data_IF_956620642436
#
_entry.id   IF_956620642436
#
_cell.length_a   1.000
_cell.length_b   1.000
_cell.length_c   1.000
_cell.angle_alpha   90.00
_cell.angle_beta   90.00
_cell.angle_gamma   90.00
#
_symmetry.space_group_name_H-M   'P 1'
#
loop_
_entity.id
_entity.type
_entity.pdbx_description
1 polymer ?
#
# COMPACT_ATOMS: atom_id res chain seq x y z
N UNK A 1 3.89 30.68 9.34
CA UNK A 1 4.38 29.45 9.90
C UNK A 1 4.80 28.41 8.61
N UNK A 2 5.80 27.91 9.19
CA UNK A 2 6.63 26.93 8.25
C UNK A 2 5.52 25.57 8.11
N UNK A 3 5.35 25.30 6.24
CA UNK A 3 4.62 24.57 6.60
C UNK A 3 5.80 22.88 6.12
N UNK A 4 5.33 21.85 6.44
CA UNK A 4 6.12 20.89 6.30
C UNK A 4 5.54 19.70 5.70
N UNK A 5 6.01 19.06 4.70
CA UNK A 5 5.73 18.27 3.65
C UNK A 5 5.55 16.96 4.47
N UNK A 6 4.74 16.69 5.07
CA UNK A 6 4.51 15.00 5.07
C UNK A 6 3.75 14.05 4.72
N UNK A 7 4.81 13.77 3.53
CA UNK A 7 4.88 12.49 2.93
C UNK A 7 4.71 11.57 3.67
N UNK A 8 3.88 10.42 3.99
CA UNK A 8 4.08 9.09 4.25
C UNK A 8 5.48 8.24 3.67
N UNK A 9 6.41 8.07 4.20
CA UNK A 9 7.61 6.96 3.81
C UNK A 9 6.68 5.93 3.61
N UNK A 10 6.47 5.70 2.60
CA UNK A 10 6.24 4.06 1.74
C UNK A 10 7.37 2.99 1.86
N UNK A 11 8.42 3.61 1.41
CA UNK A 11 9.58 2.29 1.07
C UNK A 11 10.84 2.60 1.61
N UNK A 12 11.84 1.57 1.75
CA UNK A 12 13.07 1.94 2.19
C UNK A 12 13.80 2.82 0.89
N UNK A 13 14.60 3.61 1.77
CA UNK A 13 15.76 4.55 0.59
C UNK A 13 16.16 3.82 -0.51
N UNK A 14 16.36 2.70 -0.32
CA UNK A 14 17.09 2.52 -1.57
C UNK A 14 15.99 1.35 -2.70
N UNK A 15 14.55 2.15 -2.49
CA UNK A 15 13.99 1.59 -3.25
C UNK A 15 13.88 1.77 -4.95
N UNK A 16 14.08 1.49 -6.23
CA UNK A 16 14.11 1.62 -7.24
C UNK A 16 12.54 2.74 -7.71
N UNK A 17 11.98 4.12 -7.02
CA UNK A 17 10.49 4.39 -7.27
C UNK A 17 10.83 4.64 -8.81
N UNK A 18 11.71 5.22 -9.57
CA UNK A 18 12.10 5.86 -10.94
C UNK A 18 11.38 4.85 -11.83
N UNK A 19 11.68 3.53 -11.31
CA UNK A 19 11.32 2.49 -12.39
C UNK A 19 9.97 1.76 -12.45
N UNK A 20 8.92 2.48 -11.31
CA UNK A 20 7.73 1.95 -11.42
C UNK A 20 6.86 3.29 -11.74
N UNK A 21 7.53 4.59 -12.49
CA UNK A 21 7.15 5.42 -12.91
C UNK A 21 6.65 5.57 -14.30
N UNK A 22 5.55 5.90 -14.79
CA UNK A 22 5.63 6.20 -16.66
C UNK A 22 4.88 7.45 -16.72
N UNK A 23 5.25 7.58 -18.10
CA UNK A 23 4.41 8.70 -18.86
C UNK A 23 3.14 8.66 -18.54
N UNK A 24 2.34 9.62 -18.39
CA UNK A 24 0.75 9.22 -18.17
C UNK A 24 0.66 9.21 -19.29
N UNK A 25 -0.53 8.24 -19.95
CA UNK A 25 -0.83 7.29 -20.92
C UNK A 25 -1.61 8.85 -22.09
N UNK A 26 -1.79 8.97 -23.33
CA UNK A 26 -2.21 10.16 -24.31
C UNK A 26 -1.99 11.48 -23.67
N UNK A 27 -0.97 11.98 -22.73
CA UNK A 27 -0.43 13.24 -22.77
C UNK A 27 0.73 13.64 -22.07
N UNK A 28 1.36 14.47 -21.96
CA UNK A 28 2.33 14.73 -21.89
C UNK A 28 3.90 13.67 -21.53
N UNK A 29 4.50 13.45 -21.87
CA UNK A 29 5.60 12.51 -21.70
C UNK A 29 6.64 12.89 -20.42
N UNK A 30 6.37 14.44 -20.12
CA UNK A 30 7.47 14.63 -18.97
C UNK A 30 6.35 14.53 -17.39
N UNK A 31 5.19 14.38 -17.51
CA UNK A 31 4.12 14.37 -16.25
C UNK A 31 4.34 12.31 -16.32
N UNK A 32 4.96 12.19 -15.23
CA UNK A 32 5.09 10.72 -14.71
C UNK A 32 4.23 10.27 -13.65
N UNK A 33 3.63 9.03 -13.55
CA UNK A 33 2.44 8.72 -12.61
C UNK A 33 2.83 6.66 -12.51
N UNK A 34 2.25 6.89 -11.15
CA UNK A 34 2.54 5.62 -10.75
C UNK A 34 2.26 4.55 -11.38
N UNK A 35 2.85 3.53 -11.95
CA UNK A 35 2.58 2.04 -12.67
C UNK A 35 1.32 1.73 -11.97
N UNK A 36 0.45 0.62 -12.07
CA UNK A 36 -0.68 0.12 -11.38
C UNK A 36 -0.31 -0.82 -10.42
N UNK A 37 0.53 -1.54 -9.97
CA UNK A 37 1.52 -1.98 -9.01
C UNK A 37 1.78 -1.20 -7.62
N UNK A 38 2.29 0.11 -8.35
CA UNK A 38 2.27 1.02 -7.14
C UNK A 38 1.72 2.06 -6.59
N UNK A 39 0.83 2.53 -7.93
CA UNK A 39 -0.95 2.80 -7.77
C UNK A 39 -1.47 2.52 -6.63
N UNK A 40 -1.57 0.99 -6.08
CA UNK A 40 -2.37 -0.17 -5.40
C UNK A 40 -1.94 0.14 -4.15
N UNK A 41 -0.39 0.37 -4.05
CA UNK A 41 0.27 0.63 -2.48
C UNK A 41 0.30 2.16 -1.82
N UNK A 42 -0.10 2.86 -2.93
CA UNK A 42 -0.21 4.64 -2.61
C UNK A 42 -1.80 4.47 -1.86
N UNK A 43 -2.67 3.99 -2.86
CA UNK A 43 -4.06 4.06 -2.49
C UNK A 43 -4.41 3.23 -1.25
N UNK A 44 -3.80 2.02 -0.66
CA UNK A 44 -3.83 1.57 0.28
C UNK A 44 -3.22 2.49 1.49
N UNK A 45 -1.91 3.02 1.26
CA UNK A 45 -1.48 4.33 1.94
C UNK A 45 -2.40 4.97 2.49
N UNK A 46 -3.62 5.55 1.77
CA UNK A 46 -4.46 6.63 1.95
C UNK A 46 -5.72 6.42 2.38
N UNK A 47 -5.65 5.01 3.01
CA UNK A 47 -7.06 4.48 3.44
C UNK A 47 -6.88 5.05 5.04
N UNK A 48 -7.77 5.37 6.01
CA UNK A 48 -7.99 6.04 6.95
C UNK A 48 -7.24 6.93 7.21
N UNK A 49 -6.58 8.25 6.26
CA UNK A 49 -5.76 9.29 6.91
C UNK A 49 -7.01 10.38 6.79
N UNK A 50 -7.37 11.37 7.50
CA UNK A 50 -8.34 11.77 7.65
C UNK A 50 -8.25 12.88 6.82
N UNK A 51 -9.56 13.79 6.78
CA UNK A 51 -9.72 14.68 5.85
C UNK A 51 -9.74 14.29 3.96
N UNK A 52 -10.02 15.35 3.44
CA UNK A 52 -9.56 15.52 1.73
C UNK A 52 -8.91 14.33 0.90
N UNK A 53 -7.58 13.82 1.95
CA UNK A 53 -6.63 13.19 1.41
C UNK A 53 -6.69 11.68 1.73
N UNK A 54 -7.94 11.37 2.85
CA UNK A 54 -8.25 9.83 3.23
C UNK A 54 -8.74 9.38 1.44
N UNK A 55 -8.37 7.60 2.09
CA UNK A 55 -9.62 7.18 1.17
C UNK A 55 -10.73 6.15 1.72
N UNK A 56 -11.51 5.63 1.59
CA UNK A 56 -12.94 4.81 2.47
C UNK A 56 -11.81 3.44 2.17
N UNK A 57 -12.01 2.34 3.19
CA UNK A 57 -12.13 1.30 2.76
C UNK A 57 -12.94 0.46 1.45
N UNK A 58 -14.19 1.14 0.95
CA UNK A 58 -14.96 0.74 0.19
C UNK A 58 -14.53 1.51 -1.32
N UNK A 59 -14.41 2.46 -1.59
CA UNK A 59 -14.17 2.61 -2.83
C UNK A 59 -12.32 1.84 -3.18
N UNK A 60 -11.60 1.87 -1.68
CA UNK A 60 -10.38 0.80 -2.52
C UNK A 60 -10.48 -0.35 -2.97
N UNK A 61 -11.68 -0.61 -2.33
CA UNK A 61 -12.16 -2.31 -2.81
C UNK A 61 -12.72 -2.29 -3.95
N UNK A 62 -13.91 -1.87 -4.31
CA UNK A 62 -14.07 -1.58 -5.66
C UNK A 62 -12.80 -1.30 -6.99
N UNK A 63 -11.95 -0.10 -6.67
CA UNK A 63 -10.95 0.22 -7.34
C UNK A 63 -9.99 -1.28 -7.78
N UNK A 64 -9.86 -1.88 -6.67
CA UNK A 64 -9.08 -3.26 -6.38
C UNK A 64 -9.91 -4.38 -7.55
N UNK A 65 -11.16 -4.47 -7.23
CA UNK A 65 -12.12 -5.23 -8.24
C UNK A 65 -11.96 -5.41 -9.72
N UNK A 66 -11.69 -3.75 -9.85
CA UNK A 66 -11.15 -3.53 -11.75
C UNK A 66 -9.73 -3.73 -11.97
N UNK A 67 -8.50 -3.96 -10.68
CA UNK A 67 -7.75 -4.63 -11.36
C UNK A 67 -6.83 -6.27 -11.55
N UNK A 68 -7.39 -6.32 -12.76
CA UNK A 68 -7.35 -7.91 -12.90
C UNK A 68 -6.12 -8.42 -13.51
N UNK A 69 -5.42 -7.40 -14.37
CA UNK A 69 -4.66 -7.21 -14.90
C UNK A 69 -2.86 -7.10 -14.18
N UNK A 70 -2.87 -6.84 -13.15
CA UNK A 70 -1.52 -6.55 -11.94
C UNK A 70 -0.53 -7.79 -12.33
N UNK A 71 0.56 -6.99 -12.52
CA UNK A 71 1.75 -7.73 -13.08
C UNK A 71 2.48 -8.73 -11.67
N UNK A 72 2.09 -9.65 -10.85
CA UNK A 72 2.54 -10.44 -9.64
C UNK A 72 4.07 -9.82 -10.06
N UNK A 73 4.94 -10.44 -10.49
CA UNK A 73 6.23 -9.78 -9.86
C UNK A 73 6.58 -8.86 -10.13
N UNK A 74 6.02 -7.66 -10.81
CA UNK A 74 6.21 -6.11 -10.45
C UNK A 74 5.73 -5.87 -9.29
N UNK A 75 4.25 -6.36 -8.90
CA UNK A 75 3.84 -6.25 -7.47
C UNK A 75 4.65 -6.84 -6.42
N UNK A 76 5.21 -7.61 -6.49
CA UNK A 76 5.90 -8.64 -5.29
C UNK A 76 7.02 -8.19 -4.88
N UNK A 77 7.82 -7.60 -6.45
CA UNK A 77 9.26 -6.94 -6.10
C UNK A 77 9.02 -5.41 -5.13
N UNK A 78 7.72 -4.44 -5.72
CA UNK A 78 7.59 -3.17 -4.94
C UNK A 78 7.24 -3.80 -3.10
N UNK A 79 6.31 -4.69 -3.22
CA UNK A 79 6.35 -5.14 -1.57
C UNK A 79 7.23 -5.86 -1.20
N UNK A 80 8.30 -5.59 -1.88
CA UNK A 80 9.52 -6.16 -0.85
C UNK A 80 10.62 -4.92 -0.63
N UNK A 81 9.96 -3.93 -0.95
CA UNK A 81 10.34 -3.14 -0.42
C UNK A 81 9.52 -1.99 0.42
N UNK A 82 8.13 -2.23 0.64
CA UNK A 82 7.08 -1.64 1.48
C UNK A 82 7.90 -1.74 2.42
N UNK A 83 7.74 -0.71 3.81
CA UNK A 83 8.07 -0.65 5.24
C UNK A 83 6.88 -0.29 5.83
N UNK A 84 6.02 -0.16 5.39
CA UNK A 84 4.40 -0.15 5.68
C UNK A 84 3.36 -1.20 6.20
N UNK A 85 3.84 -2.12 7.46
CA UNK A 85 3.10 -3.21 7.56
C UNK A 85 1.32 -3.33 7.15
N UNK A 86 0.50 -2.29 7.82
CA UNK A 86 -0.41 -1.76 7.33
C UNK A 86 -0.76 -1.68 5.77
N UNK A 87 0.18 -1.22 5.71
CA UNK A 87 -0.13 -1.03 3.48
C UNK A 87 0.29 -2.67 3.37
N UNK A 88 0.95 -3.46 3.49
CA UNK A 88 0.85 -4.71 3.40
C UNK A 88 -0.02 -5.66 3.51
N UNK A 89 -0.24 -5.46 4.64
CA UNK A 89 -2.15 -5.80 5.39
C UNK A 89 -3.26 -5.56 4.46
N UNK A 90 -3.19 -4.46 3.94
CA UNK A 90 -4.76 -3.89 3.30
C UNK A 90 -4.22 -4.29 1.86
N UNK A 91 -2.78 -4.40 0.74
CA UNK A 91 -3.15 -4.83 -0.23
C UNK A 91 -3.40 -6.39 -0.71
N UNK A 92 -2.87 -7.34 0.56
CA UNK A 92 -3.28 -8.53 0.64
C UNK A 92 -4.64 -8.70 0.47
N UNK A 93 -5.16 -7.70 2.00
CA UNK A 93 -6.96 -8.17 1.91
C UNK A 93 -7.60 -7.34 1.44
N UNK A 94 -7.12 -6.73 0.14
CA UNK A 94 -7.89 -6.47 -0.83
C UNK A 94 -7.99 -7.17 -2.28
N UNK A 95 -6.68 -7.99 -2.72
CA UNK A 95 -6.47 -8.68 -2.99
C UNK A 95 -7.02 -10.21 -3.01
N UNK A 96 -6.95 -10.35 -1.85
CA UNK A 96 -7.92 -11.75 -1.11
C UNK A 96 -9.50 -11.01 -1.88
N UNK A 97 -10.31 -10.42 -1.59
CA UNK A 97 -11.45 -9.82 -1.64
C UNK A 97 -11.82 -9.74 -3.09
N UNK A 98 -10.86 -9.43 -3.80
CA UNK A 98 -11.28 -9.32 -5.38
C UNK A 98 -10.97 -10.50 -6.07
N UNK A 99 -10.84 -11.78 -5.34
CA UNK A 99 -10.11 -12.90 -6.33
C UNK A 99 -9.37 -13.12 -7.19
N UNK A 100 -8.37 -11.81 -7.13
CA UNK A 100 -7.30 -11.84 -8.38
C UNK A 100 -6.41 -12.76 -8.45
N UNK A 101 -5.70 -12.89 -8.81
CA UNK A 101 -4.22 -14.06 -9.07
C UNK A 101 -3.24 -12.82 -8.25
N UNK A 102 -3.07 -11.79 -8.45
CA UNK A 102 -2.37 -11.18 -7.53
C UNK A 102 -2.55 -11.21 -6.19
N UNK A 103 -3.69 -11.39 -5.73
CA UNK A 103 -3.94 -11.31 -4.38
C UNK A 103 -3.51 -12.79 -3.60
N UNK A 104 -2.50 -13.40 -4.65
CA UNK A 104 -2.17 -14.70 -4.11
C UNK A 104 -1.16 -14.90 -3.34
N UNK A 105 -0.69 -15.99 -2.16
CA UNK A 105 0.35 -15.54 -1.57
C UNK A 105 1.18 -14.37 -0.95
N UNK A 106 0.31 -13.49 -0.83
CA UNK A 106 0.61 -12.18 -0.44
C UNK A 106 0.97 -12.26 1.44
N UNK A 107 0.67 -12.95 1.65
CA UNK A 107 0.97 -13.55 3.26
C UNK A 107 2.05 -12.91 3.76
N UNK A 108 3.10 -13.89 2.95
CA UNK A 108 4.82 -13.65 3.23
C UNK A 108 5.30 -12.69 3.39
N UNK A 109 5.03 -11.72 2.66
CA UNK A 109 5.28 -10.19 2.69
C UNK A 109 5.33 -9.20 4.48
N UNK A 110 3.62 -9.50 4.96
CA UNK A 110 3.36 -8.94 5.63
C UNK A 110 4.10 -9.64 7.23
N UNK A 111 4.24 -11.15 6.96
CA UNK A 111 5.10 -12.02 7.83
C UNK A 111 6.11 -11.44 8.01
N UNK A 112 7.15 -11.33 6.44
CA UNK A 112 9.01 -10.90 6.76
C UNK A 112 8.80 -9.64 7.64
N UNK A 113 7.90 -8.86 7.36
CA UNK A 113 7.98 -7.87 8.08
C UNK A 113 7.28 -7.01 9.15
N UNK A 114 6.27 -8.29 9.34
CA UNK A 114 5.78 -7.89 11.04
C UNK A 114 6.86 -8.84 12.05
N UNK A 115 7.95 -9.22 11.83
CA UNK A 115 9.00 -10.11 12.68
C UNK A 115 8.34 -10.86 13.77
N UNK A 116 6.77 -11.47 13.14
CA UNK A 116 6.10 -12.09 14.52
C UNK A 116 5.70 -11.77 15.86
N UNK A 117 5.88 -10.38 15.71
CA UNK A 117 5.80 -9.17 16.61
C UNK A 117 3.82 -8.55 16.53
N UNK A 118 3.36 -9.40 17.18
CA UNK A 118 1.63 -9.08 17.70
C UNK A 118 1.39 -7.81 17.50
N UNK A 119 0.80 -7.30 16.37
CA UNK A 119 0.70 -5.32 16.54
C UNK A 119 -0.38 -5.30 17.68
N UNK A 120 0.41 -4.46 18.96
CA UNK A 120 -0.44 -3.94 19.83
C UNK A 120 0.08 -2.48 19.75
N UNK A 121 -1.14 -1.78 20.19
CA UNK A 121 -0.96 -0.58 20.57
C UNK A 121 -1.56 0.35 21.71
N UNK A 122 -0.71 0.49 22.65
CA UNK A 122 -1.15 1.46 23.68
C UNK A 122 -2.31 2.53 23.49
N UNK A 123 -3.25 2.67 24.29
CA UNK A 123 -3.75 4.35 24.13
C UNK A 123 -3.16 5.02 25.45
N UNK A 124 -3.20 6.59 25.25
CA UNK A 124 -3.25 7.09 26.37
C UNK A 124 -3.28 7.21 27.48
N UNK A 125 -4.41 6.39 27.56
CA UNK A 125 -5.10 5.40 28.91
C UNK A 125 -4.80 4.40 29.29
N UNK A 126 -3.34 3.61 28.79
CA UNK A 126 -2.84 2.56 29.46
C UNK A 126 -3.33 1.41 28.54
N UNK A 127 -4.55 1.35 28.25
CA UNK A 127 -5.88 0.56 27.33
C UNK A 127 -4.30 0.17 26.08
N UNK A 128 -4.39 -1.58 25.89
CA UNK A 128 -3.77 -2.10 25.44
C UNK A 128 -4.65 -2.67 24.04
N UNK A 129 -4.55 -2.22 22.53
CA UNK A 129 -5.27 -2.78 21.65
C UNK A 129 -4.57 -3.91 21.01
N UNK A 130 -4.85 -4.80 21.08
CA UNK A 130 -4.20 -6.26 20.36
C UNK A 130 -5.20 -6.91 19.32
N UNK A 131 -4.54 -6.65 17.46
CA UNK A 131 -5.08 -7.04 16.76
C UNK A 131 -4.94 -8.48 17.13
N UNK A 132 -6.22 -9.48 16.68
CA UNK A 132 -5.43 -11.01 16.49
C UNK A 132 -4.83 -10.98 15.13
N UNK A 133 -4.20 -12.18 15.06
CA UNK A 133 -3.06 -12.21 13.63
C UNK A 133 -3.91 -12.96 12.43
#
# INVERSE_FOLDING_TARGET
MPFSFQTTQLFRNDAPIAAWLRPLPNKNNEILVSIPELALLELASSIGKAGDKGQTLEEATHLAELMRNLRVDVLTSILGYCIRVKVLKLVRDLGRTSGHAWGNNLQAYVEARSLGKRWSRSGKDGRRLTLKP
#
